data_IF_006859692611
#
_entry.id   IF_006859692611
#
_cell.length_a   1.000
_cell.length_b   1.000
_cell.length_c   1.000
_cell.angle_alpha   90.00
_cell.angle_beta   90.00
_cell.angle_gamma   90.00
#
_symmetry.space_group_name_H-M   'P 1'
#
loop_
_entity.id
_entity.type
_entity.pdbx_description
1 polymer ?
#
# COMPACT_ATOMS: atom_id res chain seq x y z
N UNK A 1 12.08 12.71 9.64
CA UNK A 1 10.87 12.76 8.90
C UNK A 1 9.91 12.31 8.91
N UNK A 2 9.09 13.51 8.50
CA UNK A 2 7.35 13.85 8.53
C UNK A 2 6.63 13.28 7.40
N UNK A 3 5.47 12.34 7.42
CA UNK A 3 4.31 11.89 6.61
C UNK A 3 3.61 13.06 6.27
N UNK A 4 3.01 13.40 4.97
CA UNK A 4 1.89 14.06 5.12
C UNK A 4 1.01 13.18 4.26
N UNK A 5 -0.41 13.92 4.74
CA UNK A 5 -1.64 13.41 3.38
C UNK A 5 -1.56 14.43 2.66
N UNK A 6 -2.07 13.81 1.17
CA UNK A 6 -2.38 14.82 0.01
C UNK A 6 -3.62 14.20 -0.46
N UNK A 7 -4.46 15.28 -0.13
CA UNK A 7 -5.84 15.02 -0.41
C UNK A 7 -6.08 13.91 -1.78
N UNK A 8 -6.92 13.18 -1.75
CA UNK A 8 -7.75 12.11 -2.73
C UNK A 8 -7.40 10.41 -2.18
N UNK A 9 -5.97 9.81 -2.04
CA UNK A 9 -5.42 8.77 -1.67
C UNK A 9 -3.82 8.60 -1.40
N UNK A 10 -3.26 9.77 -1.31
CA UNK A 10 -1.86 9.46 -0.87
C UNK A 10 -1.27 10.00 0.32
N UNK A 11 -0.54 8.99 0.90
CA UNK A 11 0.53 9.60 1.67
C UNK A 11 2.22 9.59 1.11
N UNK A 12 2.68 10.89 1.80
CA UNK A 12 3.69 11.47 0.82
C UNK A 12 4.97 11.60 1.63
N UNK A 13 5.91 11.63 1.43
CA UNK A 13 7.31 11.85 2.55
C UNK A 13 7.97 13.13 1.53
N UNK A 14 8.14 14.10 1.99
CA UNK A 14 9.18 15.40 1.20
C UNK A 14 8.50 15.37 -0.38
N UNK A 15 6.99 15.14 -0.33
CA UNK A 15 6.53 15.38 -1.56
C UNK A 15 6.26 14.50 -2.83
N UNK A 16 6.80 13.11 -1.78
CA UNK A 16 6.84 11.83 -2.56
C UNK A 16 6.22 10.94 -2.41
N UNK A 17 5.49 9.89 -2.93
CA UNK A 17 4.33 8.92 -2.60
C UNK A 17 5.52 7.88 -1.95
N UNK A 18 4.64 7.49 -0.53
CA UNK A 18 5.33 6.65 -0.30
C UNK A 18 4.14 5.35 -0.30
N UNK A 19 3.01 5.83 0.18
CA UNK A 19 1.65 4.89 -0.10
C UNK A 19 0.54 5.26 -0.36
N UNK A 20 -0.30 4.29 -1.16
CA UNK A 20 -1.92 4.82 -1.87
C UNK A 20 -2.87 4.33 -0.92
N UNK A 21 -3.74 5.10 -0.84
CA UNK A 21 -5.13 4.77 -0.11
C UNK A 21 -6.24 4.62 -0.56
N UNK A 22 -7.47 3.79 -0.50
CA UNK A 22 -8.68 3.98 -0.95
C UNK A 22 -9.66 3.38 -0.20
N UNK A 23 -10.83 3.54 0.10
CA UNK A 23 -11.52 2.98 1.04
C UNK A 23 -13.39 2.95 -0.06
N UNK A 24 -14.10 2.16 0.25
CA UNK A 24 -15.71 1.98 0.03
C UNK A 24 -16.37 1.80 0.91
N UNK A 25 -17.73 1.79 0.95
CA UNK A 25 -18.63 1.63 1.77
C UNK A 25 -19.91 0.33 0.84
N UNK A 26 -19.93 -0.81 1.70
CA UNK A 26 -20.77 -1.92 1.34
C UNK A 26 -22.03 -1.84 2.47
N UNK A 27 -22.83 -1.32 2.07
CA UNK A 27 -23.83 -1.15 3.27
C UNK A 27 -23.53 -0.55 4.30
N UNK A 28 -23.17 -1.08 5.08
CA UNK A 28 -22.95 -0.38 6.88
C UNK A 28 -21.12 -1.25 6.94
N UNK A 29 -20.74 -1.62 6.24
CA UNK A 29 -18.94 -1.87 6.22
C UNK A 29 -18.09 -0.91 5.34
N UNK A 30 -17.37 -0.86 6.01
CA UNK A 30 -16.44 -0.23 5.20
C UNK A 30 -15.03 -0.59 4.99
N UNK A 31 -14.84 -0.89 3.69
CA UNK A 31 -13.23 -1.56 2.91
C UNK A 31 -12.71 -0.25 3.06
N UNK A 32 -11.62 -0.62 3.93
CA UNK A 32 -10.53 0.10 3.70
C UNK A 32 -9.06 -0.36 2.78
N UNK A 33 -8.36 0.29 2.35
CA UNK A 33 -7.53 -0.77 1.84
C UNK A 33 -6.05 0.47 1.84
N UNK A 34 -5.31 -0.18 1.38
CA UNK A 34 -3.85 0.58 1.38
C UNK A 34 -2.80 -0.35 1.13
N UNK A 35 -1.85 0.86 -0.06
CA UNK A 35 -0.08 -0.07 0.07
C UNK A 35 0.66 0.27 0.46
N UNK A 36 1.57 0.38 1.46
CA UNK A 36 2.91 1.05 1.63
C UNK A 36 4.08 0.44 1.05
N UNK A 37 4.72 1.21 0.08
CA UNK A 37 6.36 0.59 -0.58
C UNK A 37 7.29 0.48 0.23
N UNK A 38 7.71 -0.95 0.18
CA UNK A 38 9.22 -1.26 1.49
C UNK A 38 10.36 -0.98 0.53
N UNK A 39 9.89 -1.93 -0.36
CA UNK A 39 11.32 -1.99 -1.51
C UNK A 39 10.70 -2.41 -2.65
N UNK A 40 11.04 -1.00 -3.78
CA UNK A 40 9.80 -0.98 -4.66
C UNK A 40 11.03 -0.35 -5.90
N UNK A 41 10.98 -1.21 -6.90
CA UNK A 41 11.73 -0.84 -8.30
C UNK A 41 10.51 -0.66 -9.02
N UNK A 42 10.62 1.12 -9.57
CA UNK A 42 9.78 1.83 -10.17
C UNK A 42 10.11 1.30 -11.76
N UNK A 43 11.35 1.03 -12.09
CA UNK A 43 11.38 0.56 -13.74
C UNK A 43 10.80 -0.44 -13.54
N UNK A 44 11.09 -1.48 -12.78
CA UNK A 44 10.51 -3.12 -12.81
C UNK A 44 8.74 -2.81 -13.46
N UNK A 45 8.49 -2.00 -12.09
CA UNK A 45 6.97 -1.75 -12.28
C UNK A 45 6.28 -0.96 -13.60
N UNK A 46 6.85 -0.16 -13.95
CA UNK A 46 6.43 0.39 -15.40
C UNK A 46 6.69 -0.72 -16.19
N UNK A 47 7.92 -1.45 -16.56
CA UNK A 47 8.11 -2.71 -17.51
C UNK A 47 6.67 -3.46 -17.25
N UNK A 48 6.19 -3.89 -16.28
CA UNK A 48 5.25 -4.65 -16.00
C UNK A 48 3.50 -4.00 -15.95
N UNK A 49 3.65 -2.32 -16.71
CA UNK A 49 2.49 -2.09 -16.91
C UNK A 49 2.39 -2.30 -18.15
N UNK A 50 1.21 -2.18 -19.38
CA UNK A 50 1.15 -2.09 -21.12
C UNK A 50 1.41 -0.89 -20.97
N UNK A 51 2.56 -0.10 -20.92
CA UNK A 51 2.54 1.74 -20.97
C UNK A 51 2.74 2.05 -22.64
N UNK A 52 2.76 2.94 -22.79
CA UNK A 52 3.20 3.37 -24.31
C UNK A 52 4.83 3.73 -24.14
N UNK A 53 5.77 3.16 -25.42
CA UNK A 53 7.04 3.49 -25.42
C UNK A 53 7.68 4.18 -24.41
N UNK A 54 7.31 5.87 -24.81
CA UNK A 54 7.56 6.93 -24.42
C UNK A 54 7.37 7.19 -23.39
N UNK A 55 6.59 6.30 -22.26
CA UNK A 55 6.64 6.26 -20.78
C UNK A 55 7.76 5.64 -20.38
N UNK A 56 8.36 4.86 -20.95
CA UNK A 56 9.47 4.01 -20.75
C UNK A 56 11.03 4.38 -20.78
N UNK A 57 11.00 5.70 -21.33
CA UNK A 57 11.80 6.57 -21.69
C UNK A 57 12.74 6.81 -20.41
N UNK A 58 13.95 7.13 -20.73
CA UNK A 58 15.16 7.25 -19.07
C UNK A 58 14.43 8.40 -18.65
N UNK A 59 13.82 9.73 -18.83
CA UNK A 59 13.03 10.90 -18.33
C UNK A 59 11.64 10.57 -17.83
N UNK A 60 11.51 9.37 -18.17
CA UNK A 60 9.95 9.39 -17.57
C UNK A 60 10.10 8.41 -16.62
N UNK A 61 11.20 7.67 -16.47
CA UNK A 61 11.71 6.83 -15.34
C UNK A 61 11.92 7.61 -14.04
N UNK A 62 12.75 8.35 -15.05
CA UNK A 62 13.11 9.45 -13.70
C UNK A 62 12.44 10.88 -13.17
N UNK A 63 11.52 10.66 -14.19
CA UNK A 63 10.07 11.83 -13.50
C UNK A 63 9.34 10.84 -12.57
N UNK A 64 9.08 9.61 -12.67
CA UNK A 64 8.32 8.47 -11.91
C UNK A 64 9.20 8.33 -10.63
N UNK A 65 10.48 8.32 -10.47
CA UNK A 65 11.23 8.34 -9.55
C UNK A 65 11.61 9.36 -8.54
N UNK A 66 11.51 10.13 -9.10
CA UNK A 66 11.64 11.96 -8.70
C UNK A 66 10.04 11.73 -7.46
N UNK A 67 8.47 11.25 -8.09
CA UNK A 67 7.59 11.54 -7.14
C UNK A 67 7.25 10.27 -6.59
N UNK A 68 8.15 8.97 -6.63
CA UNK A 68 7.55 7.79 -5.58
C UNK A 68 8.69 7.92 -4.66
N UNK A 69 8.49 7.70 -3.27
CA UNK A 69 9.74 7.03 -2.30
C UNK A 69 9.38 6.03 -2.11
N UNK A 70 10.14 5.03 -1.67
CA UNK A 70 10.21 3.61 -0.60
C UNK A 70 10.78 3.54 0.69
N UNK A 71 10.23 3.10 1.82
CA UNK A 71 11.19 2.60 3.21
C UNK A 71 12.46 2.88 2.86
N UNK A 72 13.06 1.65 1.94
CA UNK A 72 14.23 1.13 1.83
C UNK A 72 15.11 2.99 1.64
N UNK A 73 15.08 3.15 0.62
CA UNK A 73 15.39 4.63 0.03
C UNK A 73 15.25 5.75 1.12
N UNK A 74 14.29 5.70 2.23
CA UNK A 74 14.15 6.96 3.03
C UNK A 74 14.79 6.34 4.38
N UNK A 75 15.02 4.84 5.24
CA UNK A 75 15.71 4.47 6.43
C UNK A 75 16.90 3.95 5.64
N UNK A 76 17.03 3.77 4.70
CA UNK A 76 18.80 2.31 3.99
C UNK A 76 18.38 1.34 4.65
N UNK A 77 17.28 0.62 4.98
CA UNK A 77 16.93 -0.88 5.77
C UNK A 77 15.63 -0.92 5.66
N UNK A 78 15.03 -1.85 4.99
CA UNK A 78 13.42 -2.31 5.28
C UNK A 78 13.00 -2.97 6.39
N UNK A 79 11.94 -2.74 7.33
CA UNK A 79 12.12 -2.80 9.04
C UNK A 79 11.62 -4.52 8.49
N UNK A 80 11.89 -5.12 9.36
CA UNK A 80 11.15 -6.71 9.33
C UNK A 80 9.37 -6.29 9.61
N UNK A 81 8.77 -6.98 8.58
CA UNK A 81 7.23 -6.73 7.82
C UNK A 81 6.77 -7.14 9.19
N UNK A 82 6.22 -8.10 10.23
CA UNK A 82 6.17 -7.91 11.08
C UNK A 82 5.93 -7.07 12.47
N UNK A 83 7.19 -6.39 12.40
CA UNK A 83 7.17 -4.78 13.07
C UNK A 83 6.18 -3.28 12.27
N UNK A 84 6.00 -3.97 10.78
CA UNK A 84 5.30 -2.75 10.21
C UNK A 84 4.23 -3.17 10.49
N UNK A 85 3.61 -4.05 10.45
CA UNK A 85 1.98 -4.79 10.67
C UNK A 85 1.48 -4.55 12.11
N UNK A 86 1.97 -4.69 12.99
CA UNK A 86 2.62 -4.31 14.49
C UNK A 86 2.07 -2.95 14.72
N UNK A 87 3.33 -2.10 14.27
CA UNK A 87 2.98 -0.83 14.19
C UNK A 87 1.73 0.13 13.88
N UNK A 88 1.29 -0.63 12.34
CA UNK A 88 -0.04 -0.20 11.95
C UNK A 88 -1.14 -0.52 12.89
N UNK A 89 -0.77 -1.77 12.98
CA UNK A 89 -2.53 -2.23 13.97
C UNK A 89 -2.81 -1.34 15.27
N UNK A 90 -1.36 -0.97 15.82
CA UNK A 90 -1.53 -0.11 16.59
C UNK A 90 -1.90 1.41 16.73
N UNK A 91 -1.58 2.23 15.39
CA UNK A 91 -1.85 3.33 15.03
C UNK A 91 -3.75 3.46 14.51
N UNK A 92 -3.45 2.02 13.84
CA UNK A 92 -5.27 2.07 13.94
C UNK A 92 -6.09 2.16 14.81
N UNK A 93 -5.78 1.07 15.82
CA UNK A 93 -6.14 0.90 17.41
C UNK A 93 -6.51 2.59 17.94
N UNK A 94 -5.46 3.13 18.42
CA UNK A 94 -5.44 4.21 18.93
C UNK A 94 -6.47 5.42 17.85
N UNK A 95 -6.05 5.09 16.85
CA UNK A 95 -7.06 6.17 16.21
C UNK A 95 -8.31 6.23 15.75
N UNK A 96 -8.50 4.41 15.78
CA UNK A 96 -10.38 4.33 15.74
C UNK A 96 -11.26 4.12 17.29
N UNK A 97 -9.75 4.35 18.02
CA UNK A 97 -10.35 4.04 19.78
C UNK A 97 -11.05 2.59 20.21
N UNK A 98 -10.52 1.61 18.94
CA UNK A 98 -10.90 0.51 19.35
C UNK A 98 -9.86 -0.82 19.77
N UNK A 99 -9.87 -2.20 20.44
CA UNK A 99 -8.79 -2.91 20.40
C UNK A 99 -9.64 -3.62 19.01
N UNK A 100 -7.47 -4.48 18.76
CA UNK A 100 -7.90 -5.57 17.84
C UNK A 100 -7.40 -6.82 18.67
N UNK A 101 -8.28 -8.27 18.29
CA UNK A 101 -7.57 -9.00 18.39
C UNK A 101 -7.75 -10.20 17.37
N UNK A 102 -6.62 -10.69 17.55
CA UNK A 102 -6.46 -11.98 16.61
C UNK A 102 -7.33 -12.83 16.16
N UNK A 103 -7.85 -13.19 15.06
CA UNK A 103 -8.62 -13.82 14.57
C UNK A 103 -8.19 -14.68 13.71
N UNK A 104 -9.55 -15.79 13.66
CA UNK A 104 -9.42 -16.31 12.45
C UNK A 104 -10.61 -16.79 11.19
N UNK A 105 -10.21 -17.08 9.93
CA UNK A 105 -11.29 -16.93 9.06
C UNK A 105 -12.39 -17.46 9.71
N UNK A 106 -13.77 -17.09 9.38
CA UNK A 106 -14.74 -18.07 9.67
C UNK A 106 -14.80 -19.31 8.51
N UNK A 107 -15.74 -20.59 8.39
CA UNK A 107 -15.26 -21.64 7.72
C UNK A 107 -16.19 -21.02 5.91
N UNK A 108 -17.01 -20.17 6.41
CA UNK A 108 -17.74 -19.39 5.16
C UNK A 108 -17.11 -18.82 4.12
N UNK A 109 -16.26 -17.88 4.76
CA UNK A 109 -15.21 -16.95 3.63
C UNK A 109 -13.81 -18.14 3.53
N UNK A 110 -13.60 -18.66 4.31
CA UNK A 110 -11.99 -19.83 3.73
C UNK A 110 -13.48 -20.75 2.35
N UNK A 111 -14.45 -21.16 2.61
CA UNK A 111 -14.87 -21.06 1.16
C UNK A 111 -15.26 -20.51 0.10
N UNK A 112 -16.06 -19.32 0.23
CA UNK A 112 -15.66 -17.95 -0.76
C UNK A 112 -14.53 -18.03 -1.31
N UNK A 113 -13.26 -17.52 -0.35
CA UNK A 113 -11.97 -18.02 -0.91
C UNK A 113 -11.69 -18.75 -2.09
N UNK A 114 -11.99 -19.77 -1.82
CA UNK A 114 -11.26 -20.94 -2.77
C UNK A 114 -12.43 -21.13 -3.85
N UNK A 115 -13.96 -20.86 -3.59
CA UNK A 115 -14.77 -21.05 -5.09
C UNK A 115 -14.06 -19.86 -6.02
N UNK A 116 -13.72 -18.44 -5.57
CA UNK A 116 -13.46 -17.39 -5.90
C UNK A 116 -11.59 -17.38 -6.97
N UNK A 117 -11.04 -18.45 -6.00
CA UNK A 117 -9.80 -18.37 -6.64
C UNK A 117 -9.85 -19.73 -7.86
N UNK A 118 -11.43 -20.42 -7.81
CA UNK A 118 -11.31 -21.53 -9.52
C UNK A 118 -11.40 -20.51 -10.59
N UNK A 119 -11.59 -19.41 -10.16
CA UNK A 119 -12.16 -18.39 -11.47
C UNK A 119 -11.55 -17.35 -12.07
N UNK A 120 -10.17 -17.37 -11.88
CA UNK A 120 -8.70 -16.82 -12.03
C UNK A 120 -8.16 -17.83 -12.71
#
# INVERSE_FOLDING_TARGET
>A
MQATYRPLTDIEVDGRKIAGTGGAFDGNALLYQGTLLLDFDIERMLRCLRLPAQMLSPEAIAGARARIVNLRELLGVVPPLEKIKHRMAAEFAAGLGVVFEPGELYPQEVRLFREALKEI
#
